data_IF_735744106458
#
_entry.id   IF_735744106458
#
_cell.length_a   1.000
_cell.length_b   1.000
_cell.length_c   1.000
_cell.angle_alpha   90.00
_cell.angle_beta   90.00
_cell.angle_gamma   90.00
#
_symmetry.space_group_name_H-M   'P 1'
#
loop_
_entity.id
_entity.type
_entity.pdbx_description
1 polymer ?
#
# COMPACT_ATOMS: atom_id res chain seq x y z
N UNK A 1 -9.11 -21.74 8.83
CA UNK A 1 -8.80 -20.28 8.84
C UNK A 1 -9.40 -19.68 9.40
N UNK A 2 -10.77 -19.78 8.65
CA UNK A 2 -12.00 -19.00 9.81
C UNK A 2 -12.15 -19.22 10.85
N UNK A 3 -11.54 -19.90 11.92
CA UNK A 3 -11.75 -19.87 13.25
C UNK A 3 -11.24 -18.78 14.52
N UNK A 4 -10.36 -18.21 13.50
CA UNK A 4 -9.46 -17.07 14.81
C UNK A 4 -9.52 -15.48 14.42
N UNK A 5 -10.20 -15.38 13.18
CA UNK A 5 -10.59 -13.83 13.23
C UNK A 5 -11.99 -13.56 13.28
N UNK A 6 -12.68 -12.56 14.09
CA UNK A 6 -14.43 -12.39 13.96
C UNK A 6 -13.77 -11.01 12.94
N UNK A 7 -14.57 -11.49 11.77
CA UNK A 7 -15.01 -10.67 11.10
C UNK A 7 -16.20 -9.49 10.91
N UNK A 8 -17.33 -10.16 11.73
CA UNK A 8 -18.68 -9.61 12.11
C UNK A 8 -18.61 -8.67 12.83
N UNK A 9 -17.57 -8.50 14.25
CA UNK A 9 -17.24 -7.31 14.92
C UNK A 9 -15.78 -6.20 14.71
N UNK A 10 -15.53 -7.03 13.63
CA UNK A 10 -14.18 -6.19 13.38
C UNK A 10 -14.35 -4.44 13.23
N UNK A 11 -13.69 -3.39 13.91
CA UNK A 11 -13.66 -2.27 13.72
C UNK A 11 -13.66 -1.41 12.27
N UNK A 12 -14.49 -1.20 12.14
CA UNK A 12 -14.64 -0.16 10.53
C UNK A 12 -14.39 1.56 11.38
N UNK A 13 -13.49 1.70 10.79
CA UNK A 13 -13.16 3.10 11.16
C UNK A 13 -12.77 3.97 10.01
N UNK A 14 -12.85 5.48 10.05
CA UNK A 14 -12.73 6.42 8.88
C UNK A 14 -11.66 7.71 9.21
N UNK A 15 -10.62 7.56 8.73
CA UNK A 15 -9.64 8.69 9.02
C UNK A 15 -9.83 9.91 7.78
N UNK A 16 -10.32 11.34 8.90
CA UNK A 16 -9.99 12.55 7.86
C UNK A 16 -8.78 12.57 6.81
N UNK A 17 -8.94 12.87 6.15
CA UNK A 17 -8.24 13.36 4.76
C UNK A 17 -8.64 14.49 4.23
N UNK A 18 -7.43 15.08 3.44
CA UNK A 18 -8.09 16.11 2.64
C UNK A 18 -8.80 16.11 1.12
N UNK A 19 -9.01 15.23 0.68
CA UNK A 19 -9.65 14.44 -0.49
C UNK A 19 -10.68 13.69 0.43
N UNK A 20 -11.46 13.31 1.85
CA UNK A 20 -12.49 13.18 2.08
C UNK A 20 -12.14 11.80 3.07
N UNK A 21 -13.06 11.59 3.94
CA UNK A 21 -12.77 9.81 4.54
C UNK A 21 -12.15 9.34 3.92
N UNK A 22 -10.70 8.73 4.52
CA UNK A 22 -10.45 7.57 4.52
C UNK A 22 -10.95 5.95 5.07
N UNK A 23 -11.71 4.69 4.72
CA UNK A 23 -12.27 4.01 5.52
C UNK A 23 -11.11 2.75 5.46
N UNK A 24 -11.33 2.08 6.71
CA UNK A 24 -10.66 1.05 6.49
C UNK A 24 -11.75 0.00 7.81
N UNK A 25 -11.42 -1.44 7.42
CA UNK A 25 -11.36 -2.65 9.20
C UNK A 25 -10.41 -2.80 9.26
N UNK A 26 -10.20 -3.08 10.67
CA UNK A 26 -9.40 -3.24 11.56
C UNK A 26 -9.63 -4.69 11.74
N UNK A 27 -8.30 -5.86 11.71
CA UNK A 27 -8.35 -7.07 11.42
C UNK A 27 -7.65 -7.70 12.93
N UNK A 28 -8.44 -8.09 13.81
CA UNK A 28 -7.70 -8.70 15.08
C UNK A 28 -7.47 -10.48 14.52
N UNK A 29 -6.36 -10.93 14.99
CA UNK A 29 -5.94 -12.00 14.92
C UNK A 29 -4.74 -12.31 16.23
N UNK A 30 -4.35 -13.89 16.34
CA UNK A 30 -3.83 -14.16 17.65
C UNK A 30 -2.45 -13.84 17.25
N UNK A 31 -1.94 -13.37 16.51
CA UNK A 31 -0.56 -12.23 16.54
C UNK A 31 -0.57 -10.99 16.35
N UNK A 32 -1.40 -10.24 16.76
CA UNK A 32 -2.28 -8.95 16.25
C UNK A 32 -3.20 -8.21 15.35
N UNK A 33 -2.88 -7.36 15.24
CA UNK A 33 -3.91 -6.69 14.43
C UNK A 33 -3.04 -6.53 12.36
N UNK A 34 -4.13 -6.65 11.79
CA UNK A 34 -3.87 -5.55 10.20
C UNK A 34 -5.15 -4.86 10.07
N UNK A 35 -4.74 -4.28 8.57
CA UNK A 35 -5.45 -3.69 7.82
C UNK A 35 -6.36 -3.83 6.63
N UNK A 36 -7.45 -3.67 6.54
CA UNK A 36 -8.48 -4.12 5.49
C UNK A 36 -9.06 -3.18 5.02
N UNK A 37 -7.98 -1.97 4.09
CA UNK A 37 -8.67 -0.94 3.06
C UNK A 37 -8.64 -1.03 1.47
N UNK A 38 -9.07 -1.38 1.25
CA UNK A 38 -8.84 -1.81 -0.53
C UNK A 38 -9.62 -0.54 -1.06
N UNK A 39 -9.14 -0.42 -2.53
CA UNK A 39 -9.33 1.46 -2.83
C UNK A 39 -10.78 1.08 -3.52
N UNK A 40 -11.55 2.43 -3.33
CA UNK A 40 -12.98 2.23 -3.84
C UNK A 40 -13.10 1.54 -5.13
N UNK A 41 -14.06 0.99 -5.15
CA UNK A 41 -14.42 0.41 -6.41
C UNK A 41 -13.80 -0.98 -6.84
N UNK A 42 -13.20 -1.67 -5.87
CA UNK A 42 -12.69 -2.81 -5.72
C UNK A 42 -13.28 -4.16 -5.92
N UNK A 43 -13.38 -4.62 -6.75
CA UNK A 43 -13.83 -6.47 -7.10
C UNK A 43 -13.41 -7.00 -5.61
N UNK A 44 -14.20 -7.94 -5.43
CA UNK A 44 -14.28 -9.17 -4.43
C UNK A 44 -12.49 -9.98 -4.82
N UNK A 45 -12.33 -10.08 -5.87
CA UNK A 45 -10.82 -10.49 -6.16
C UNK A 45 -9.74 -9.80 -5.44
N UNK A 46 -9.70 -8.10 -6.10
CA UNK A 46 -8.81 -7.32 -5.23
C UNK A 46 -9.03 -7.28 -3.77
N UNK A 47 -9.93 -7.40 -3.27
CA UNK A 47 -10.46 -6.84 -1.66
C UNK A 47 -9.98 -8.15 -1.19
N UNK A 48 -10.17 -9.48 -1.90
CA UNK A 48 -9.32 -10.89 -1.11
C UNK A 48 -7.98 -10.53 -1.03
N UNK A 49 -7.30 -10.31 -1.91
CA UNK A 49 -5.95 -9.83 -1.67
C UNK A 49 -5.75 -8.67 -0.61
N UNK A 50 -6.27 -7.51 -0.46
CA UNK A 50 -6.26 -7.00 0.80
C UNK A 50 -6.61 -7.29 1.75
N UNK A 51 -7.19 -8.22 2.33
CA UNK A 51 -8.20 -9.46 2.99
C UNK A 51 -6.86 -10.14 3.47
N UNK A 52 -5.72 -10.71 2.13
CA UNK A 52 -4.77 -11.31 3.07
C UNK A 52 -3.96 -11.21 3.34
N UNK A 53 -3.28 -9.43 3.26
CA UNK A 53 -2.70 -8.89 3.41
C UNK A 53 -2.63 -7.95 4.61
N UNK A 54 -4.47 -7.77 5.34
CA UNK A 54 -4.49 -7.67 6.56
C UNK A 54 -4.20 -8.66 7.41
N UNK A 55 -4.72 -10.57 7.16
CA UNK A 55 -4.72 -11.48 7.87
C UNK A 55 -3.03 -11.74 7.93
N UNK A 56 -2.26 -11.14 7.69
CA UNK A 56 -0.43 -12.04 7.74
C UNK A 56 -0.36 -11.53 8.59
N UNK A 57 -0.29 -10.02 8.88
CA UNK A 57 0.55 -9.74 10.37
C UNK A 57 -0.49 -10.17 11.60
N UNK A 58 -1.60 -10.46 11.63
CA UNK A 58 -2.95 -10.90 12.38
C UNK A 58 -2.71 -12.19 12.93
N UNK A 59 -2.31 -13.29 12.06
CA UNK A 59 -2.01 -14.46 11.91
C UNK A 59 -0.90 -15.29 11.93
N UNK A 60 0.07 -15.01 11.34
CA UNK A 60 1.33 -15.80 10.79
C UNK A 60 2.78 -14.40 11.14
N UNK A 61 2.62 -13.28 11.36
CA UNK A 61 3.58 -12.73 11.06
C UNK A 61 4.54 -12.18 10.03
N UNK A 62 5.10 -11.41 9.54
CA UNK A 62 5.97 -10.81 8.38
C UNK A 62 7.35 -11.61 8.45
N UNK A 63 7.98 -12.05 7.22
CA UNK A 63 9.29 -12.36 7.06
C UNK A 63 10.21 -11.19 7.52
N UNK A 64 11.02 -12.19 8.22
CA UNK A 64 12.52 -11.42 9.09
C UNK A 64 12.99 -10.30 8.15
N UNK A 65 12.75 -9.29 8.73
CA UNK A 65 13.53 -7.78 8.48
C UNK A 65 15.09 -8.20 7.85
N UNK A 66 15.90 -7.74 7.21
CA UNK A 66 17.30 -7.74 6.83
C UNK A 66 17.45 -6.18 6.95
N UNK A 67 16.88 -5.00 7.73
CA UNK A 67 16.95 -3.80 8.15
C UNK A 67 16.21 -3.39 9.16
N UNK A 68 16.66 -2.75 10.13
CA UNK A 68 15.64 -2.04 10.95
C UNK A 68 15.07 -0.79 11.34
N UNK A 69 15.28 -0.06 10.03
CA UNK A 69 14.64 0.97 9.70
C UNK A 69 14.72 1.19 8.01
N UNK A 70 13.52 1.74 7.02
CA UNK A 70 13.42 2.37 5.81
C UNK A 70 13.81 3.13 5.77
N UNK A 71 14.33 4.00 4.82
CA UNK A 71 14.22 5.28 4.07
C UNK A 71 12.81 5.62 3.33
N UNK A 72 12.57 7.09 3.84
CA UNK A 72 11.40 7.53 2.84
C UNK A 72 11.33 8.58 2.37
N UNK A 73 10.61 8.87 1.14
CA UNK A 73 11.12 9.92 0.57
C UNK A 73 9.35 10.71 0.61
N UNK A 74 9.51 12.28 0.49
CA UNK A 74 8.04 12.74 0.40
C UNK A 74 7.78 12.84 -0.87
N UNK A 75 7.86 11.82 -2.05
CA UNK A 75 7.46 11.88 -3.14
C UNK A 75 7.13 12.97 -4.10
N UNK A 76 8.04 13.94 -4.12
CA UNK A 76 8.15 15.40 -4.59
C UNK A 76 8.96 14.68 -6.36
N UNK A 77 9.71 14.15 -5.78
CA UNK A 77 11.24 13.50 -7.21
C UNK A 77 9.90 12.34 -7.97
N UNK A 78 8.80 11.92 -7.66
CA UNK A 78 8.04 11.05 -8.58
C UNK A 78 6.45 11.31 -8.74
N UNK A 79 6.77 12.01 -9.80
CA UNK A 79 5.28 12.81 -9.89
C UNK A 79 4.40 11.46 -10.81
N UNK A 80 3.03 11.73 -10.33
CA UNK A 80 2.25 10.47 -10.92
C UNK A 80 1.72 11.21 -12.18
N UNK A 81 1.29 10.09 -13.27
CA UNK A 81 1.20 10.39 -14.91
C UNK A 81 -0.16 9.23 -14.93
N UNK A 82 -0.83 9.75 -15.39
CA UNK A 82 -2.11 8.73 -15.74
C UNK A 82 -1.72 8.24 -17.38
N UNK A 83 -2.01 7.51 -18.09
CA UNK A 83 -1.71 6.67 -19.12
C UNK A 83 -3.25 6.31 -19.82
N UNK A 84 -4.40 6.74 -19.65
CA UNK A 84 -5.33 7.16 -20.61
C UNK A 84 -5.04 7.66 -21.76
N UNK A 85 -4.36 8.56 -21.87
CA UNK A 85 -4.06 8.65 -23.32
C UNK A 85 -2.34 8.97 -23.42
N UNK A 86 -2.01 8.16 -24.46
CA UNK A 86 -0.53 7.73 -24.23
C UNK A 86 0.00 9.29 -24.68
N UNK A 87 -0.35 9.97 -25.90
CA UNK A 87 0.11 11.36 -26.48
C UNK A 87 0.31 12.36 -25.13
N UNK A 88 -0.92 12.17 -24.28
CA UNK A 88 -0.92 13.50 -23.68
C UNK A 88 -0.05 13.42 -22.59
N UNK A 89 0.09 11.84 -21.75
CA UNK A 89 0.87 11.36 -20.51
C UNK A 89 2.55 11.81 -21.21
N UNK A 90 2.88 11.33 -22.49
CA UNK A 90 4.49 11.47 -23.48
C UNK A 90 4.88 13.01 -23.01
N UNK A 91 3.55 13.95 -23.89
CA UNK A 91 3.59 15.27 -23.72
C UNK A 91 3.99 15.86 -21.85
N UNK A 92 3.31 15.30 -21.39
CA UNK A 92 3.04 15.79 -19.84
C UNK A 92 4.30 15.09 -19.08
N UNK A 93 4.95 14.23 -19.27
CA UNK A 93 6.61 13.60 -18.97
C UNK A 93 7.38 14.91 -19.32
N UNK A 94 7.31 15.03 -21.02
CA UNK A 94 8.17 15.97 -21.27
C UNK A 94 8.66 17.04 -20.91
N UNK A 95 7.34 18.09 -20.22
CA UNK A 95 6.98 19.39 -19.65
C UNK A 95 7.74 19.11 -18.18
N UNK A 96 8.50 18.08 -17.99
CA UNK A 96 9.22 17.86 -16.38
C UNK A 96 10.55 18.14 -16.69
N UNK A 97 10.90 18.70 -15.73
CA UNK A 97 12.94 18.92 -15.49
C UNK A 97 13.10 17.58 -14.74
N UNK A 98 13.83 16.59 -16.13
CA UNK A 98 14.12 15.04 -15.88
C UNK A 98 15.94 15.44 -14.57
N UNK A 99 15.83 16.95 -14.14
CA UNK A 99 17.01 16.58 -13.60
C UNK A 99 16.32 16.62 -11.93
N UNK A 100 15.12 16.65 -11.97
CA UNK A 100 15.09 17.04 -10.69
C UNK A 100 13.63 15.61 -10.31
N UNK A 101 13.82 14.78 -10.95
CA UNK A 101 12.82 13.87 -11.02
C UNK A 101 13.70 12.43 -11.38
N UNK A 102 13.41 11.20 -9.95
CA UNK A 102 13.86 10.13 -10.04
C UNK A 102 13.66 8.84 -10.57
N UNK A 103 12.20 9.30 -10.73
CA UNK A 103 11.27 8.58 -12.27
C UNK A 103 9.75 8.59 -12.26
N UNK A 104 8.76 8.18 -12.69
CA UNK A 104 7.41 8.84 -13.14
C UNK A 104 6.97 7.38 -12.35
N UNK A 105 6.25 7.28 -12.13
CA UNK A 105 4.88 6.54 -11.44
C UNK A 105 4.08 6.83 -12.49
N UNK A 106 3.47 5.66 -12.92
CA UNK A 106 2.85 5.97 -14.63
C UNK A 106 1.54 4.30 -13.87
N UNK A 107 0.20 5.89 -13.70
CA UNK A 107 -0.95 5.24 -13.84
C UNK A 107 -1.01 4.33 -15.28
N UNK A 108 -1.36 2.96 -14.91
CA UNK A 108 -1.63 2.66 -16.11
C UNK A 108 -2.36 0.82 -15.68
N UNK A 109 -3.61 0.91 -17.28
CA UNK A 109 -3.97 -0.34 -17.12
C UNK A 109 -3.90 -1.33 -18.28
N UNK A 110 -3.20 -0.55 -19.49
CA UNK A 110 -3.14 -1.55 -20.38
C UNK A 110 -1.22 -1.51 -20.65
N UNK A 111 -0.68 -3.30 -20.74
CA UNK A 111 0.70 -2.82 -21.01
C UNK A 111 1.26 -2.34 -22.27
N UNK A 112 0.55 -2.22 -23.18
CA UNK A 112 1.12 -1.67 -24.47
C UNK A 112 0.55 0.32 -24.42
N UNK A 113 -0.06 0.25 -23.87
CA UNK A 113 0.09 2.07 -23.68
C UNK A 113 1.46 2.60 -22.24
N UNK A 114 1.42 1.49 -21.66
CA UNK A 114 2.61 1.83 -20.87
C UNK A 114 4.35 1.54 -21.49
N UNK A 115 4.43 1.00 -22.38
CA UNK A 115 5.52 0.17 -23.16
C UNK A 115 5.73 1.46 -24.26
N UNK A 116 4.13 1.93 -24.52
CA UNK A 116 4.47 3.17 -25.88
C UNK A 116 5.47 4.08 -24.89
N UNK A 117 4.78 4.69 -23.54
CA UNK A 117 5.14 5.60 -22.55
C UNK A 117 6.46 5.74 -22.63
N UNK A 118 6.80 4.46 -21.91
CA UNK A 118 7.99 4.36 -21.68
C UNK A 118 9.54 4.52 -22.61
N UNK A 119 8.83 3.83 -23.96
CA UNK A 119 9.69 4.04 -25.15
C UNK A 119 10.05 5.38 -25.70
N UNK A 120 9.12 6.57 -25.25
CA UNK A 120 9.32 7.67 -25.51
C UNK A 120 9.23 8.95 -24.51
N UNK A 121 9.89 8.26 -23.11
CA UNK A 121 10.21 9.20 -22.07
C UNK A 121 11.48 8.72 -21.92
N UNK A 122 11.91 10.47 -21.66
CA UNK A 122 13.42 10.62 -21.62
C UNK A 122 14.02 9.96 -19.68
N UNK A 123 13.34 9.61 -19.15
CA UNK A 123 13.17 9.36 -17.54
C UNK A 123 12.22 8.24 -17.49
N UNK A 124 12.97 7.31 -16.02
CA UNK A 124 12.50 6.02 -16.06
C UNK A 124 11.18 5.80 -15.22
N UNK A 125 10.63 4.53 -16.55
CA UNK A 125 9.22 4.52 -15.80
C UNK A 125 9.00 3.55 -15.04
N UNK A 126 8.40 3.62 -14.08
CA UNK A 126 7.80 2.80 -12.90
C UNK A 126 6.22 2.46 -12.95
N UNK A 127 5.72 1.27 -12.97
CA UNK A 127 4.50 0.93 -13.10
C UNK A 127 4.04 -0.50 -12.04
N UNK A 128 2.61 -0.48 -11.40
CA UNK A 128 2.28 -1.31 -10.36
C UNK A 128 3.34 -2.74 -10.86
N UNK A 129 3.58 -3.69 -10.24
CA UNK A 129 3.94 -4.99 -10.37
C UNK A 129 2.95 -5.96 -11.35
N UNK A 130 1.79 -5.90 -10.99
CA UNK A 130 0.90 -6.32 -11.71
C UNK A 130 0.96 -6.43 -12.97
N UNK A 131 0.97 -4.96 -13.88
CA UNK A 131 0.80 -4.71 -15.11
C UNK A 131 2.18 -5.45 -15.92
N UNK A 132 3.63 -5.49 -15.27
CA UNK A 132 4.13 -6.19 -15.25
C UNK A 132 4.79 -7.88 -15.60
N UNK A 133 3.46 -8.53 -14.87
CA UNK A 133 2.94 -10.17 -15.11
C UNK A 133 2.51 -9.81 -16.60
N UNK A 134 1.79 -8.79 -17.11
CA UNK A 134 1.57 -9.35 -17.95
C UNK A 134 2.43 -8.60 -19.39
N UNK A 135 3.60 -7.51 -19.31
CA UNK A 135 4.39 -7.33 -20.23
C UNK A 135 5.54 -7.10 -19.53
N UNK A 136 6.59 -7.97 -19.17
CA UNK A 136 7.64 -7.28 -18.02
C UNK A 136 8.79 -6.13 -18.71
N UNK A 137 8.51 -5.81 -20.22
CA UNK A 137 8.76 -4.86 -21.09
C UNK A 137 8.20 -3.60 -21.21
N UNK A 138 7.09 -3.38 -19.87
CA UNK A 138 6.62 -2.10 -20.19
C UNK A 138 6.36 -0.74 -19.19
N UNK A 139 8.19 -1.77 -18.34
CA UNK A 139 8.29 -0.37 -17.64
C UNK A 139 9.60 -0.70 -17.28
N UNK A 140 10.71 0.49 -16.53
CA UNK A 140 12.17 0.43 -15.92
C UNK A 140 11.98 -0.10 -14.69
N UNK A 141 10.70 -0.02 -13.46
CA UNK A 141 10.71 -0.24 -12.42
C UNK A 141 9.25 -1.31 -12.08
N UNK A 142 9.66 -1.79 -10.77
CA UNK A 142 8.23 -1.99 -10.42
C UNK A 142 8.00 -1.54 -9.05
N UNK A 143 6.70 -0.96 -9.06
CA UNK A 143 5.97 -0.15 -7.48
C UNK A 143 5.42 -1.26 -7.06
N UNK A 144 5.99 -1.90 -5.91
CA UNK A 144 5.19 -2.78 -4.91
C UNK A 144 4.57 -2.01 -4.29
N UNK A 145 3.16 -2.87 -4.03
CA UNK A 145 2.06 -2.17 -2.86
C UNK A 145 1.77 -3.92 -1.95
N UNK A 146 1.64 -3.49 -0.88
CA UNK A 146 1.42 -5.16 -0.10
C UNK A 146 -0.06 -5.36 0.16
N UNK A 147 -0.75 -4.14 0.20
CA UNK A 147 -2.82 -4.84 0.16
C UNK A 147 -2.57 -5.03 -1.20
N UNK A 148 -2.58 -4.67 -2.42
CA UNK A 148 -3.24 -5.31 -3.69
C UNK A 148 -2.27 -6.50 -3.65
N UNK A 149 -1.06 -6.86 -3.61
CA UNK A 149 -0.13 -7.95 -3.65
C UNK A 149 -0.53 -9.04 -3.02
N UNK A 150 -1.47 -8.42 -1.63
CA UNK A 150 -1.95 -9.73 -0.65
C UNK A 150 -1.09 -10.30 0.20
N UNK A 151 -0.36 -9.06 0.24
CA UNK A 151 1.05 -9.13 1.59
C UNK A 151 2.25 -9.31 1.52
N UNK A 152 3.27 -9.55 2.41
CA UNK A 152 5.07 -9.27 2.20
C UNK A 152 5.29 -10.25 0.95
N UNK A 153 4.72 -11.42 1.86
CA UNK A 153 5.73 -12.81 1.43
C UNK A 153 4.80 -12.65 -0.27
N UNK A 154 3.45 -12.34 -0.36
CA UNK A 154 3.01 -12.71 -2.08
C UNK A 154 4.12 -11.17 -3.18
N UNK A 155 4.32 -10.05 -2.19
CA UNK A 155 4.23 -8.76 -3.16
C UNK A 155 6.50 -9.28 -3.39
N UNK A 156 7.32 -9.76 -2.23
CA UNK A 156 8.79 -10.04 -2.65
C UNK A 156 8.63 -11.14 -3.54
N UNK A 157 7.44 -12.22 -3.09
CA UNK A 157 7.53 -13.22 -4.67
C UNK A 157 7.27 -12.87 -5.47
N UNK A 158 6.87 -11.51 -5.70
CA UNK A 158 6.57 -10.67 -7.43
C UNK A 158 7.99 -9.99 -7.39
N UNK A 159 8.94 -9.33 -6.78
CA UNK A 159 9.66 -8.71 -6.60
C UNK A 159 10.79 -9.68 -7.34
N UNK A 160 11.06 -11.08 -6.77
CA UNK A 160 12.14 -11.88 -6.70
C UNK A 160 11.53 -12.16 -8.81
N UNK A 161 10.58 -12.54 -8.81
CA UNK A 161 10.10 -13.36 -10.16
C UNK A 161 10.22 -11.98 -11.35
N UNK A 162 10.01 -11.15 -10.68
CA UNK A 162 10.10 -10.00 -11.85
C UNK A 162 11.57 -9.30 -12.31
N UNK A 163 12.42 -9.52 -11.72
CA UNK A 163 14.09 -9.30 -11.68
C UNK A 163 14.19 -7.55 -11.86
N UNK A 164 13.65 -6.95 -11.68
CA UNK A 164 13.52 -5.46 -11.56
C UNK A 164 13.69 -4.71 -10.84
N UNK A 165 14.44 -3.59 -10.78
CA UNK A 165 14.44 -2.80 -9.68
C UNK A 165 12.98 -2.15 -9.60
N UNK A 166 12.80 -2.34 -7.83
CA UNK A 166 11.40 -2.41 -7.09
C UNK A 166 11.61 -0.91 -6.57
N UNK A 167 9.84 -0.17 -6.43
CA UNK A 167 10.36 0.77 -5.24
C UNK A 167 8.94 0.21 -4.30
N UNK A 168 8.93 0.65 -3.04
CA UNK A 168 7.97 -0.04 -2.18
C UNK A 168 7.07 1.27 -2.25
N UNK A 169 6.10 1.46 -2.67
CA UNK A 169 4.46 2.36 -2.38
C UNK A 169 3.44 2.24 -1.05
N UNK A 170 3.26 3.41 -0.30
CA UNK A 170 2.94 3.20 0.78
C UNK A 170 1.24 3.12 0.60
N UNK A 171 0.89 2.24 1.40
CA UNK A 171 -0.82 2.18 0.79
C UNK A 171 -1.73 2.11 1.78
N UNK A 172 -1.11 2.13 2.91
CA UNK A 172 -2.09 2.09 4.05
C UNK A 172 -2.97 3.17 5.08
N UNK A 173 -4.18 3.24 4.94
CA UNK A 173 -5.09 4.10 5.62
C UNK A 173 -4.29 4.91 6.91
N UNK A 174 -3.93 3.55 7.33
CA UNK A 174 -3.36 4.25 9.60
C UNK A 174 -2.06 3.53 9.71
N UNK A 175 -1.43 3.87 10.72
CA UNK A 175 -0.09 2.84 11.02
C UNK A 175 -0.45 1.67 10.99
N UNK A 176 -1.13 0.77 11.08
CA UNK A 176 -1.80 -0.45 11.21
C UNK A 176 -1.23 -1.12 9.44
N UNK A 177 -1.84 -0.34 8.42
CA UNK A 177 -1.67 -0.94 7.01
C UNK A 177 -0.46 -0.59 6.70
N UNK A 178 -0.05 0.94 6.76
CA UNK A 178 1.56 1.33 6.72
C UNK A 178 2.52 0.06 7.13
N UNK A 179 2.40 -0.36 8.07
CA UNK A 179 3.39 -1.07 8.85
C UNK A 179 3.74 -2.40 7.98
N UNK A 180 2.64 -2.86 7.25
CA UNK A 180 2.94 -3.52 6.38
C UNK A 180 3.54 -3.76 5.25
N UNK A 181 3.58 -2.19 4.65
CA UNK A 181 4.35 -1.55 3.65
C UNK A 181 5.93 -1.41 4.47
N UNK A 182 5.86 -0.94 5.00
CA UNK A 182 7.27 -0.98 5.91
C UNK A 182 8.26 -2.54 6.23
N UNK A 183 6.78 -3.24 6.57
CA UNK A 183 7.83 -4.44 5.97
C UNK A 183 7.84 -5.15 5.09
N UNK A 184 7.73 -4.98 4.35
CA UNK A 184 7.85 -5.30 3.10
C UNK A 184 9.20 -4.86 2.21
N UNK A 185 9.20 -3.61 2.36
CA UNK A 185 10.49 -2.60 2.24
C UNK A 185 12.00 -3.19 3.19
N UNK A 186 11.61 -3.63 4.39
CA UNK A 186 12.39 -4.01 5.20
C UNK A 186 13.05 -5.55 5.31
N UNK A 187 12.48 -5.98 4.54
CA UNK A 187 12.71 -7.83 4.18
C UNK A 187 13.17 -7.70 3.02
N UNK A 188 12.98 -6.71 1.77
CA UNK A 188 13.56 -7.01 0.39
C UNK A 188 14.88 -6.98 0.07
N UNK A 189 15.74 -7.74 -0.65
CA UNK A 189 17.07 -7.97 -0.35
C UNK A 189 17.78 -6.49 -0.86
N UNK A 190 17.40 -5.87 -1.11
CA UNK A 190 17.53 -4.47 -1.72
C UNK A 190 17.17 -4.08 -1.84
N UNK A 191 17.26 -2.39 -1.33
CA UNK A 191 16.44 -1.36 -1.80
C UNK A 191 17.16 -0.44 -2.65
N UNK A 192 17.03 0.19 -3.55
CA UNK A 192 17.50 1.02 -3.98
C UNK A 192 16.71 2.57 -4.41
N UNK A 193 15.60 2.64 -4.10
CA UNK A 193 14.73 3.74 -3.38
C UNK A 193 13.98 3.87 -2.07
N UNK A 194 14.20 5.17 -1.40
CA UNK A 194 13.52 5.32 -0.65
C UNK A 194 11.97 5.31 -0.69
N UNK A 195 11.04 4.64 0.10
CA UNK A 195 9.89 4.15 -0.07
C UNK A 195 8.96 5.21 0.44
N UNK A 196 7.31 5.04 0.33
CA UNK A 196 6.47 6.03 0.10
C UNK A 196 5.92 6.76 -0.90
N UNK A 197 5.17 8.48 -0.50
CA UNK A 197 5.15 8.67 0.46
C UNK A 197 4.22 7.97 2.02
N UNK A 198 4.84 8.77 2.80
CA UNK A 198 4.11 8.64 3.76
C UNK A 198 2.94 9.25 3.62
N UNK A 199 1.51 8.57 4.09
CA UNK A 199 -0.04 9.94 4.40
C UNK A 199 0.88 10.78 4.92
N UNK A 200 0.12 11.99 4.74
CA UNK A 200 0.11 12.74 5.47
C UNK A 200 -0.91 13.44 6.70
N UNK A 201 -1.56 12.86 6.29
CA UNK A 201 -3.46 13.08 7.69
C UNK A 201 -2.41 12.17 8.93
N UNK A 202 -1.58 11.00 8.75
CA UNK A 202 -1.30 10.07 10.09
C UNK A 202 -0.74 11.30 11.29
N UNK A 203 -0.37 12.30 11.04
CA UNK A 203 0.61 13.64 12.23
C UNK A 203 -0.92 13.58 12.83
N UNK A 204 -2.34 14.05 12.54
CA UNK A 204 -3.48 14.19 13.20
C UNK A 204 -3.96 13.39 13.11
N UNK A 205 -4.76 12.39 12.31
CA UNK A 205 -5.49 11.16 12.21
C UNK A 205 -4.83 9.60 12.20
N UNK A 206 -4.63 9.10 13.03
CA UNK A 206 -4.43 7.44 13.20
C UNK A 206 -4.91 6.89 14.28
N UNK A 207 -5.03 5.86 14.12
CA UNK A 207 -5.73 4.85 15.71
C UNK A 207 -4.73 4.07 16.68
N UNK A 208 -3.27 4.21 16.13
CA UNK A 208 -2.29 4.13 17.21
C UNK A 208 -1.84 4.90 18.03
N UNK A 209 -1.19 4.97 18.95
CA UNK A 209 -0.59 6.26 20.18
C UNK A 209 0.69 7.08 19.04
N UNK A 210 0.59 8.30 19.60
CA UNK A 210 1.54 9.12 19.09
C UNK A 210 2.79 8.69 18.87
N UNK A 211 3.13 7.72 19.74
CA UNK A 211 4.53 7.02 20.01
C UNK A 211 4.84 6.03 19.05
N UNK A 212 3.42 5.07 18.56
CA UNK A 212 3.79 4.01 17.55
C UNK A 212 2.95 4.82 16.68
N UNK A 213 2.54 5.51 16.15
CA UNK A 213 2.45 6.42 14.86
C UNK A 213 3.29 6.09 13.73
N UNK A 214 3.99 5.80 12.65
CA UNK A 214 4.17 5.64 11.86
C UNK A 214 4.84 7.10 10.95
N UNK A 215 5.27 7.80 11.86
CA UNK A 215 5.76 9.47 11.30
C UNK A 215 7.13 9.41 10.96
N UNK A 216 7.63 9.49 9.74
CA UNK A 216 8.93 9.61 9.75
C UNK A 216 10.29 10.40 10.33
N UNK A 217 10.92 10.17 10.85
CA UNK A 217 12.20 10.49 11.70
C UNK A 217 13.36 10.37 11.14
N UNK A 218 14.10 11.72 11.21
CA UNK A 218 15.33 11.42 9.74
C UNK A 218 15.06 10.87 8.82
N UNK A 219 13.84 11.20 7.69
CA UNK A 219 13.70 10.62 6.48
C UNK A 219 13.43 9.24 6.73
N UNK A 220 13.65 8.22 7.66
CA UNK A 220 13.17 7.10 7.96
C UNK A 220 12.27 6.48 8.93
N UNK A 221 11.41 5.22 8.65
CA UNK A 221 10.33 4.31 9.46
C UNK A 221 11.18 3.55 10.57
N UNK A 222 10.84 3.19 11.47
CA UNK A 222 11.67 2.32 12.05
C UNK A 222 10.41 0.46 11.20
N UNK A 223 11.28 -0.48 11.67
CA UNK A 223 10.71 -1.94 11.10
C UNK A 223 10.48 -2.79 12.21
N UNK A 224 9.32 -2.32 12.82
CA UNK A 224 8.70 -3.20 13.93
C UNK A 224 8.36 -4.82 13.46
N UNK A 225 8.68 -5.63 13.92
CA UNK A 225 8.26 -7.20 13.74
C UNK A 225 6.49 -7.22 13.73
N UNK A 226 6.04 -6.37 13.99
CA UNK A 226 4.49 -6.54 13.90
C UNK A 226 4.22 -4.85 14.02
N UNK A 227 2.67 -4.77 13.58
CA UNK A 227 1.65 -3.47 13.96
C UNK A 227 1.80 -2.99 15.38
N UNK A 228 1.77 -2.05 15.58
CA UNK A 228 1.12 -1.43 16.94
C UNK A 228 -0.74 -1.69 16.86
N UNK A 229 -1.00 -2.48 18.52
CA UNK A 229 -2.32 -2.12 18.73
C UNK A 229 -3.12 -0.79 18.21
N UNK A 230 -4.21 -0.86 17.93
CA UNK A 230 -4.73 0.44 18.22
C UNK A 230 -4.74 0.86 19.47
N UNK A 231 -5.03 2.09 19.91
CA UNK A 231 -5.34 3.15 21.31
C UNK A 231 -6.54 3.26 21.20
N UNK A 232 -7.05 2.48 22.53
CA UNK A 232 -8.85 2.42 22.34
C UNK A 232 -9.50 3.51 22.26
N UNK A 233 -8.78 4.67 22.99
CA UNK A 233 -9.38 6.06 22.69
C UNK A 233 -9.27 6.39 21.57
N UNK A 234 -8.25 6.42 20.54
CA UNK A 234 -8.28 6.92 19.42
C UNK A 234 -9.22 5.53 18.54
N UNK A 235 -9.29 4.92 18.87
CA UNK A 235 -9.85 3.96 18.35
C UNK A 235 -11.57 4.22 17.95
N UNK A 236 -12.06 4.13 19.19
CA UNK A 236 -13.43 5.20 19.39
C UNK A 236 -13.40 6.46 18.70
N UNK A 237 -12.47 7.35 18.86
CA UNK A 237 -12.70 8.48 17.77
C UNK A 237 -12.63 8.48 16.33
N UNK A 238 -12.41 7.55 15.66
CA UNK A 238 -12.37 7.48 13.87
C UNK A 238 -13.17 6.20 13.96
N UNK A 239 -14.05 5.60 15.00
CA UNK A 239 -15.10 4.54 14.85
C UNK A 239 -16.37 5.02 13.78
N UNK A 240 -16.47 4.27 13.00
CA UNK A 240 -17.79 4.28 11.99
C UNK A 240 -19.02 4.24 12.40
N UNK A 241 -19.71 4.92 13.22
CA UNK A 241 -21.12 5.00 13.66
C UNK A 241 -22.22 4.31 12.69
N UNK A 242 -22.18 4.65 12.02
CA UNK A 242 -23.23 4.73 10.36
C UNK A 242 -23.15 3.22 10.24
N UNK A 243 -24.55 2.53 10.44
CA UNK A 243 -25.19 1.11 10.54
C UNK A 243 -24.57 0.93 9.00
N UNK A 244 -25.45 1.47 7.30
CA UNK A 244 -24.85 1.21 6.26
C UNK A 244 -23.69 1.50 5.84
N UNK A 245 -22.47 1.96 6.58
CA UNK A 245 -21.36 2.08 5.91
C UNK A 245 -20.38 0.93 6.46
N UNK A 246 -20.62 0.49 7.86
CA UNK A 246 -20.28 -0.48 8.74
C UNK A 246 -20.89 -1.60 8.04
N UNK A 247 -21.93 -2.20 7.57
CA UNK A 247 -22.98 -2.96 7.09
C UNK A 247 -21.88 -3.34 5.60
N UNK A 248 -21.61 -2.07 4.44
CA UNK A 248 -20.77 -2.29 3.63
C UNK A 248 -19.90 -2.52 3.26
N UNK A 249 -18.83 -2.14 4.42
CA UNK A 249 -17.82 -2.73 4.73
C UNK A 249 -17.60 -4.25 5.50
N UNK A 250 -17.93 -4.04 6.23
CA UNK A 250 -17.92 -5.51 6.70
C UNK A 250 -18.59 -6.63 5.65
N UNK A 251 -19.62 -6.43 5.06
CA UNK A 251 -20.25 -7.29 3.26
C UNK A 251 -18.95 -7.41 2.82
N UNK A 252 -18.18 -6.10 2.32
CA UNK A 252 -16.76 -6.76 1.44
C UNK A 252 -16.30 -7.25 2.06
N UNK A 253 -15.67 -7.47 3.08
CA UNK A 253 -15.30 -8.19 4.22
C UNK A 253 -15.29 -9.30 4.08
N UNK A 254 -16.62 -9.82 3.76
CA UNK A 254 -17.40 -11.39 4.03
C UNK A 254 -17.19 -11.78 2.67
N UNK A 255 -17.38 -11.27 2.01
CA UNK A 255 -17.26 -11.49 0.41
C UNK A 255 -15.89 -11.92 0.06
N UNK A 256 -15.05 -10.67 0.60
CA UNK A 256 -13.47 -11.71 0.57
C UNK A 256 -12.66 -12.41 1.11
N UNK A 257 -13.28 -12.97 2.24
CA UNK A 257 -13.27 -13.97 2.69
C UNK A 257 -13.88 -15.60 2.46
N UNK A 258 -14.98 -15.40 1.56
CA UNK A 258 -15.64 -16.60 0.65
C UNK A 258 -14.88 -16.81 -0.34
N UNK A 259 -13.99 -16.24 -0.51
CA UNK A 259 -12.75 -16.69 -1.81
C UNK A 259 -11.25 -17.12 -1.80
N UNK A 260 -11.19 -16.83 -0.51
CA UNK A 260 -9.89 -17.40 0.25
C UNK A 260 -10.09 -18.63 0.59
#
# INVERSE_FOLDING_TARGET
>A
MRTLIDFDDAPVIAVPTAAGPRHAVLVEGPQGWGEFSPPPGADDALAARWLTAAMEPSTVGWPDAVRGRVPVDDGTRRPTVAAGDVEAAVARIADLRAEDIEFVLLECRDPAAARSVRRRADVPIAVDAALLLADPQCADLAVLRCGPSGGVRRAMRRAEKLGLPVVVQFTGTTSIGLAADVALAAALPQLLFACGPVPGWLAEADVVSEARSLIPRDAHLPAAPMPAAPDPVRLQRFAVTDAETVEHWRGLLRRAAAIL
#
